data_IF_903789098740
#
_entry.id   IF_903789098740
#
_cell.length_a   1.000
_cell.length_b   1.000
_cell.length_c   1.000
_cell.angle_alpha   90.00
_cell.angle_beta   90.00
_cell.angle_gamma   90.00
#
_symmetry.space_group_name_H-M   'P 1'
#
loop_
_entity.id
_entity.type
_entity.pdbx_description
1 polymer ?
#
# COMPACT_ATOMS: atom_id res chain seq x y z
N UNK A 1 21.68 -1.76 10.60
CA UNK A 1 20.89 -1.38 9.52
C UNK A 1 19.16 -0.76 9.64
N UNK A 2 18.88 0.39 8.88
CA UNK A 2 17.75 0.88 9.26
C UNK A 2 16.81 0.43 8.02
N UNK A 3 15.78 0.33 8.12
CA UNK A 3 14.64 0.55 6.77
C UNK A 3 13.77 2.16 7.23
N UNK A 4 13.40 2.85 5.61
CA UNK A 4 12.71 3.85 6.04
C UNK A 4 11.15 3.29 4.89
N UNK A 5 11.14 2.15 5.54
CA UNK A 5 9.66 1.79 5.19
C UNK A 5 9.54 0.96 3.72
N UNK A 6 7.85 1.52 3.38
CA UNK A 6 7.44 1.71 1.83
C UNK A 6 7.01 3.00 2.01
N UNK A 7 6.61 3.63 0.40
CA UNK A 7 5.95 4.64 0.16
C UNK A 7 4.86 4.94 0.52
N UNK A 8 4.24 3.84 0.57
CA UNK A 8 2.27 3.55 1.11
C UNK A 8 2.47 3.64 2.62
N UNK A 9 3.37 3.27 3.55
CA UNK A 9 3.59 3.39 4.76
C UNK A 9 4.02 4.72 5.49
N UNK A 10 4.35 5.17 4.42
CA UNK A 10 5.18 6.70 4.84
C UNK A 10 3.54 7.62 4.34
N UNK A 11 2.72 7.42 3.92
CA UNK A 11 1.77 7.95 3.60
C UNK A 11 0.41 7.89 4.38
N UNK A 12 0.51 6.85 4.92
CA UNK A 12 -0.29 5.92 6.06
C UNK A 12 -0.06 6.23 7.57
N UNK A 13 0.90 6.71 7.71
CA UNK A 13 1.52 6.64 8.96
C UNK A 13 1.36 7.73 10.00
N UNK A 14 1.32 8.87 9.30
CA UNK A 14 0.76 10.66 10.02
C UNK A 14 -0.69 10.04 10.11
N UNK A 15 -1.49 10.00 8.96
CA UNK A 15 -2.97 9.95 8.87
C UNK A 15 -3.09 8.85 10.10
N UNK A 16 -2.87 7.62 10.67
CA UNK A 16 -3.27 6.63 11.17
C UNK A 16 -2.96 7.70 12.80
N UNK A 17 -2.10 7.99 12.54
CA UNK A 17 -1.16 8.58 14.34
C UNK A 17 -2.11 9.61 14.94
N UNK A 18 -2.57 10.09 13.71
CA UNK A 18 -3.85 11.18 14.10
C UNK A 18 -5.13 10.91 14.07
N UNK A 19 -5.33 9.80 13.28
CA UNK A 19 -6.57 9.37 14.11
C UNK A 19 -6.96 8.29 15.40
N UNK A 20 -6.14 7.50 15.48
CA UNK A 20 -5.74 7.09 16.77
C UNK A 20 -5.92 8.09 18.08
N UNK A 21 -4.83 8.81 17.70
CA UNK A 21 -5.17 9.94 19.09
C UNK A 21 -5.97 10.95 19.43
N UNK A 22 -6.77 11.10 17.97
CA UNK A 22 -8.56 11.66 18.28
C UNK A 22 -9.64 11.02 18.61
N UNK A 23 -9.84 9.52 18.16
CA UNK A 23 -10.38 8.49 18.35
C UNK A 23 -10.04 7.30 19.07
N UNK A 24 -8.91 7.21 18.53
CA UNK A 24 -8.82 5.60 19.39
C UNK A 24 -9.10 4.62 17.93
N UNK A 25 -7.99 3.80 17.18
CA UNK A 25 -8.36 2.97 16.16
C UNK A 25 -8.58 1.25 16.84
N UNK A 26 -9.65 0.72 16.68
CA UNK A 26 -9.95 -0.67 17.16
C UNK A 26 -9.36 -1.38 15.76
N UNK A 27 -10.21 -1.10 15.05
CA UNK A 27 -9.73 -2.24 13.56
C UNK A 27 -9.72 -1.03 12.32
N UNK A 28 -9.28 -1.58 11.52
CA UNK A 28 -9.64 -0.50 10.18
C UNK A 28 -8.73 -1.12 8.77
N UNK A 29 -9.17 -0.91 7.82
CA UNK A 29 -8.94 -1.51 6.49
C UNK A 29 -8.72 0.10 5.84
N UNK A 30 -7.23 0.18 5.04
CA UNK A 30 -6.95 0.79 3.90
C UNK A 30 -6.69 0.27 2.73
N UNK A 31 -7.05 0.89 1.46
CA UNK A 31 -6.82 0.67 0.22
C UNK A 31 -5.84 1.91 0.15
N UNK A 32 -4.84 1.19 -1.21
CA UNK A 32 -3.94 2.33 -2.12
C UNK A 32 -4.32 2.40 -3.28
N UNK A 33 -4.50 3.37 -3.86
CA UNK A 33 -4.91 3.36 -5.59
C UNK A 33 -3.51 3.60 -6.10
N UNK A 34 -2.37 2.95 -6.62
CA UNK A 34 -1.14 3.37 -6.47
C UNK A 34 -0.49 3.27 -8.47
N UNK A 35 0.27 4.49 -8.79
CA UNK A 35 1.07 4.47 -9.76
C UNK A 35 1.67 2.90 -10.19
N UNK A 36 1.70 2.71 -10.99
CA UNK A 36 2.85 1.46 -11.56
C UNK A 36 3.83 1.40 -11.54
N UNK A 37 4.31 0.58 -10.50
CA UNK A 37 5.84 0.80 -10.66
C UNK A 37 6.85 -0.33 -11.27
N UNK A 38 8.04 -0.30 -11.27
CA UNK A 38 8.99 -1.13 -12.08
C UNK A 38 8.97 -2.56 -12.39
N UNK A 39 7.87 -3.34 -10.82
CA UNK A 39 8.19 -4.35 -10.61
C UNK A 39 6.84 -4.97 -10.77
N UNK A 40 6.05 -4.64 -11.91
CA UNK A 40 4.73 -4.55 -12.62
C UNK A 40 5.49 -4.88 -14.00
N UNK A 41 4.94 -5.83 -15.05
CA UNK A 41 5.16 -5.82 -16.68
C UNK A 41 4.60 -4.46 -17.59
N UNK A 42 5.95 -4.26 -18.21
CA UNK A 42 5.36 -3.18 -19.07
C UNK A 42 3.88 -3.72 -20.08
N UNK A 43 4.41 -4.84 -20.90
CA UNK A 43 3.88 -6.42 -21.38
C UNK A 43 3.45 -7.35 -20.72
N UNK A 44 2.21 -7.98 -21.16
CA UNK A 44 2.38 -9.05 -20.57
C UNK A 44 3.38 -10.33 -20.55
N UNK A 45 3.62 -10.81 -19.25
CA UNK A 45 5.32 -11.56 -19.37
C UNK A 45 5.16 -12.04 -17.86
N UNK A 46 5.93 -13.25 -17.56
CA UNK A 46 6.30 -13.93 -16.20
C UNK A 46 6.29 -12.77 -15.10
N UNK A 47 5.61 -13.50 -13.87
CA UNK A 47 5.61 -12.75 -12.99
C UNK A 47 5.59 -13.86 -11.48
N UNK A 48 5.82 -13.85 -10.57
CA UNK A 48 4.92 -14.66 -9.11
C UNK A 48 4.22 -13.71 -8.59
N UNK A 49 3.13 -13.06 -9.08
CA UNK A 49 2.13 -12.62 -8.95
C UNK A 49 1.55 -12.23 -10.38
N UNK A 50 0.54 -13.22 -10.09
CA UNK A 50 0.39 -13.66 -12.11
C UNK A 50 -0.78 -12.33 -11.99
N UNK A 51 -1.27 -11.17 -11.40
CA UNK A 51 -1.83 -10.44 -11.90
C UNK A 51 -0.47 -9.17 -11.99
N UNK A 52 0.01 -8.89 -11.25
CA UNK A 52 1.19 -7.94 -11.77
C UNK A 52 2.23 -8.43 -12.84
N UNK A 53 1.79 -9.53 -13.53
CA UNK A 53 2.51 -10.25 -14.77
C UNK A 53 1.64 -9.48 -15.42
N UNK A 54 0.25 -8.80 -15.84
CA UNK A 54 0.05 -7.97 -17.19
C UNK A 54 0.28 -7.01 -17.01
N UNK A 55 -0.07 -6.25 -18.12
CA UNK A 55 0.48 -4.93 -18.52
C UNK A 55 0.29 -3.68 -17.83
N UNK A 56 1.25 -3.08 -17.12
CA UNK A 56 1.00 -2.21 -16.30
C UNK A 56 0.21 -0.69 -16.68
N UNK A 57 0.67 -0.43 -18.07
CA UNK A 57 -0.07 0.88 -18.83
C UNK A 57 -1.56 0.77 -18.88
N UNK A 58 -1.71 -0.01 -18.94
CA UNK A 58 -2.97 -0.17 -19.41
C UNK A 58 -4.11 -1.19 -18.43
N UNK A 59 -4.10 -1.79 -17.26
CA UNK A 59 -4.76 -2.35 -15.91
C UNK A 59 -4.54 -1.57 -15.31
N UNK A 60 -6.04 -1.84 -14.42
CA UNK A 60 -6.21 -2.09 -12.91
C UNK A 60 -6.05 -3.28 -12.63
N UNK A 61 -4.45 -3.31 -11.33
CA UNK A 61 -4.05 -4.73 -11.09
C UNK A 61 -4.27 -4.63 -9.47
N UNK A 62 -5.59 -5.84 -9.14
CA UNK A 62 -5.31 -5.69 -7.80
C UNK A 62 -4.03 -6.99 -6.79
N UNK A 63 -3.19 -5.93 -6.16
CA UNK A 63 -2.36 -6.92 -5.20
C UNK A 63 -2.20 -6.22 -4.35
N UNK A 64 -0.88 -6.76 -3.57
CA UNK A 64 -0.36 -6.69 -2.03
C UNK A 64 -0.06 -5.04 -1.90
N UNK A 65 -0.12 -4.75 -0.67
CA UNK A 65 0.73 -3.57 -0.02
C UNK A 65 1.33 -4.19 1.23
N UNK A 66 2.61 -3.55 1.44
CA UNK A 66 3.32 -4.31 3.28
C UNK A 66 2.94 -3.06 4.32
N UNK A 67 2.23 -1.85 3.69
CA UNK A 67 2.26 -0.96 4.39
C UNK A 67 0.93 -1.19 5.97
N UNK A 68 -0.11 -1.64 5.56
CA UNK A 68 -0.70 -2.20 6.59
C UNK A 68 -0.09 -3.04 7.70
N UNK A 69 0.38 -4.15 7.37
CA UNK A 69 1.47 -4.93 7.80
C UNK A 69 2.78 -4.07 8.64
N UNK A 70 3.06 -3.26 8.02
CA UNK A 70 4.47 -2.64 8.39
C UNK A 70 4.30 -1.40 9.66
N UNK A 71 2.71 -1.07 9.87
CA UNK A 71 2.15 0.24 10.21
C UNK A 71 2.85 -0.24 11.92
N UNK A 72 2.23 -1.51 12.29
CA UNK A 72 2.69 -1.73 13.62
C UNK A 72 4.07 -1.56 14.13
N UNK A 73 4.92 -1.89 13.45
CA UNK A 73 6.53 -1.52 13.34
C UNK A 73 6.99 -0.02 13.71
N UNK A 74 6.12 0.74 12.85
CA UNK A 74 6.36 2.34 13.03
C UNK A 74 5.10 3.05 14.41
N UNK A 75 3.91 2.15 14.34
CA UNK A 75 3.34 2.88 15.40
C UNK A 75 2.65 1.55 15.75
N UNK A 76 3.21 1.22 17.04
CA UNK A 76 3.35 -0.65 17.61
C UNK A 76 2.00 -0.42 18.40
N UNK A 77 1.23 0.52 18.61
CA UNK A 77 -0.05 0.84 19.30
C UNK A 77 -1.26 0.45 18.08
N UNK A 78 -1.31 0.38 16.81
CA UNK A 78 -1.61 -0.09 16.33
C UNK A 78 -1.32 -1.76 15.01
N UNK A 79 -0.95 -2.37 15.47
CA UNK A 79 0.00 -3.54 15.20
C UNK A 79 -1.12 -4.96 15.43
N UNK A 80 -1.51 -5.36 14.48
CA UNK A 80 -2.81 -6.22 13.92
C UNK A 80 -3.74 -5.62 13.79
N UNK A 81 -3.92 -4.36 14.08
CA UNK A 81 -4.90 -3.12 14.16
C UNK A 81 -5.82 -3.21 12.45
N UNK A 82 -4.64 -2.63 11.49
CA UNK A 82 -4.88 -2.39 10.04
C UNK A 82 -4.48 -3.59 9.63
N UNK A 83 -5.49 -3.07 8.15
CA UNK A 83 -5.29 -4.58 6.99
C UNK A 83 -5.35 -3.55 5.59
N UNK A 84 -4.79 -4.01 4.50
CA UNK A 84 -5.15 -3.38 3.33
C UNK A 84 -4.93 -4.13 2.28
N UNK A 85 -4.80 -3.98 0.88
CA UNK A 85 -4.66 -3.74 -0.52
C UNK A 85 -4.16 -2.82 -0.90
N UNK A 86 -3.45 -3.17 -2.35
CA UNK A 86 -3.06 -1.96 -3.60
C UNK A 86 -3.85 -1.96 -4.60
N UNK A 87 -4.22 -1.74 -5.17
CA UNK A 87 -4.84 -1.52 -6.53
C UNK A 87 -3.58 -0.44 -7.18
N UNK A 88 -3.07 -1.26 -8.64
CA UNK A 88 -2.05 -0.44 -9.34
C UNK A 88 -3.31 0.02 -10.53
N UNK A 89 -2.70 1.59 -11.23
CA UNK A 89 -3.56 2.27 -12.12
C UNK A 89 -2.55 2.51 -13.04
N UNK A 90 -2.99 2.99 -14.34
CA UNK A 90 -1.76 3.37 -15.14
C UNK A 90 -1.74 5.16 -15.37
N UNK A 91 -1.09 5.31 -14.17
CA UNK A 91 -0.62 6.93 -13.88
C UNK A 91 1.23 6.46 -13.49
N UNK A 92 1.84 6.93 -14.15
CA UNK A 92 3.32 7.12 -13.90
C UNK A 92 4.01 7.17 -12.61
N UNK A 93 2.94 7.89 -11.71
CA UNK A 93 3.36 8.49 -10.68
C UNK A 93 2.50 8.88 -9.60
N UNK A 94 2.71 9.08 -8.72
CA UNK A 94 1.62 9.70 -7.79
C UNK A 94 0.51 8.52 -7.28
N UNK A 95 0.04 8.54 -5.97
CA UNK A 95 -0.60 7.75 -5.28
C UNK A 95 -1.48 8.24 -4.25
N UNK A 96 -2.76 7.53 -3.99
CA UNK A 96 -3.31 7.81 -2.97
C UNK A 96 -3.65 6.66 -1.78
N UNK A 97 -3.44 7.04 -0.79
CA UNK A 97 -4.26 6.61 0.40
C UNK A 97 -5.46 6.68 1.18
N UNK A 98 -7.16 5.60 1.52
CA UNK A 98 -7.74 5.81 2.00
C UNK A 98 -7.68 4.96 2.98
N UNK A 99 -8.14 5.31 4.31
CA UNK A 99 -8.04 4.81 5.81
C UNK A 99 -9.30 5.27 6.19
#
# INVERSE_FOLDING_TARGET
IVSNASCTTNALAPLAAVLDELAGIEHGFMTTVHAYTQEQNLQDGPHRDARRARAAGVNIVPTTTGAAKAIGLVLPGLDGKLSGDSIRVPVPVGSIVEL
#
